data_IF_133956675619
#
_entry.id   IF_133956675619
#
_cell.length_a   1.000
_cell.length_b   1.000
_cell.length_c   1.000
_cell.angle_alpha   90.00
_cell.angle_beta   90.00
_cell.angle_gamma   90.00
#
_symmetry.space_group_name_H-M   'P 1'
#
loop_
_entity.id
_entity.type
_entity.pdbx_description
1 polymer ?
#
# COMPACT_ATOMS: atom_id res chain seq x y z
N UNK A 1 -2.35 -42.34 29.04
CA UNK A 1 -2.18 -41.35 28.66
C UNK A 1 -1.24 -41.21 27.77
N UNK A 2 -1.28 -42.03 26.93
CA UNK A 2 -0.77 -41.78 25.28
C UNK A 2 -1.86 -41.03 24.73
N UNK A 3 -2.85 -41.51 24.26
CA UNK A 3 -3.45 -40.85 23.40
C UNK A 3 -3.75 -39.48 23.73
N UNK A 4 -3.75 -39.07 24.89
CA UNK A 4 -3.99 -37.87 24.95
C UNK A 4 -2.75 -36.85 24.55
N UNK A 5 -1.32 -37.13 25.16
CA UNK A 5 -0.14 -36.65 24.17
C UNK A 5 -0.14 -36.92 23.23
N UNK A 6 -0.46 -38.02 22.25
CA UNK A 6 -0.83 -37.75 20.67
C UNK A 6 -1.82 -36.50 20.42
N UNK A 7 -2.74 -36.32 20.60
CA UNK A 7 -3.94 -35.29 20.63
C UNK A 7 -3.12 -33.98 21.16
N UNK A 8 -2.81 -33.66 21.87
CA UNK A 8 -2.15 -32.80 22.05
C UNK A 8 -1.03 -32.56 21.57
N UNK A 9 -0.12 -33.04 21.35
CA UNK A 9 0.88 -32.69 20.09
C UNK A 9 0.24 -32.32 18.69
N UNK A 10 -1.00 -33.09 18.17
CA UNK A 10 -1.33 -32.83 16.89
C UNK A 10 -2.17 -31.66 17.24
N UNK A 11 -2.91 -31.21 18.06
CA UNK A 11 -3.21 -30.20 18.27
C UNK A 11 -2.73 -28.62 18.48
N UNK A 12 -1.36 -28.92 19.02
CA UNK A 12 -0.48 -27.76 19.31
C UNK A 12 0.13 -27.48 17.89
N UNK A 13 0.49 -28.54 16.85
CA UNK A 13 1.12 -28.91 15.49
C UNK A 13 -0.09 -27.81 14.51
N UNK A 14 -1.19 -28.06 14.76
CA UNK A 14 -2.36 -27.78 13.90
C UNK A 14 -2.67 -26.07 14.56
N UNK A 15 -2.67 -25.85 15.61
CA UNK A 15 -2.49 -24.18 15.83
C UNK A 15 -1.31 -23.89 15.22
N UNK A 16 -0.05 -24.16 15.60
CA UNK A 16 0.74 -23.71 14.65
C UNK A 16 0.68 -23.61 13.06
N UNK A 17 0.24 -24.55 12.62
CA UNK A 17 0.43 -24.36 11.21
C UNK A 17 -1.14 -23.26 11.20
N UNK A 18 -2.06 -23.08 11.69
CA UNK A 18 -3.21 -22.36 11.50
C UNK A 18 -2.75 -20.87 11.65
N UNK A 19 -1.73 -20.72 12.32
CA UNK A 19 -0.73 -19.39 12.80
C UNK A 19 -0.15 -19.20 11.70
N UNK A 20 1.02 -19.82 11.19
CA UNK A 20 1.51 -19.80 10.09
C UNK A 20 0.92 -19.14 8.42
N UNK A 21 -0.45 -19.62 8.26
CA UNK A 21 -1.57 -19.95 7.45
C UNK A 21 -1.87 -18.08 7.29
N UNK A 22 -2.64 -17.73 8.53
CA UNK A 22 -2.58 -16.28 8.04
C UNK A 22 -1.65 -15.25 8.58
N UNK A 23 -0.70 -15.23 9.01
CA UNK A 23 0.75 -14.09 8.33
C UNK A 23 1.34 -14.51 7.23
N UNK A 24 0.68 -15.64 6.19
CA UNK A 24 1.70 -15.69 5.04
C UNK A 24 0.05 -15.05 4.19
N UNK A 25 -1.19 -15.27 4.54
CA UNK A 25 -1.99 -14.75 3.76
C UNK A 25 -2.06 -13.01 4.08
N UNK A 26 -2.01 -12.24 5.50
CA UNK A 26 -1.78 -11.16 5.81
C UNK A 26 -0.34 -10.98 4.93
N UNK A 27 0.77 -11.05 4.80
CA UNK A 27 1.81 -10.61 4.23
C UNK A 27 1.12 -10.68 2.25
N UNK A 28 0.28 -11.34 1.94
CA UNK A 28 0.30 -11.33 0.58
C UNK A 28 -0.88 -10.58 0.42
N UNK A 29 -1.79 -9.87 1.43
CA UNK A 29 -2.64 -9.04 1.40
C UNK A 29 -1.77 -7.46 1.56
N UNK A 30 -1.06 -7.16 2.33
CA UNK A 30 -0.19 -6.19 2.25
C UNK A 30 0.63 -5.61 0.90
N UNK A 31 1.20 -7.19 0.63
CA UNK A 31 1.98 -6.94 -0.64
C UNK A 31 0.83 -6.30 -2.00
N UNK A 32 -0.45 -6.91 -1.93
CA UNK A 32 -1.13 -6.34 -2.74
C UNK A 32 -1.66 -5.12 -2.76
N UNK A 33 -1.89 -4.93 -1.29
CA UNK A 33 -2.22 -3.37 -1.09
C UNK A 33 -1.35 -2.59 -1.75
N UNK A 34 0.27 -2.71 -1.13
CA UNK A 34 1.25 -1.53 -1.57
C UNK A 34 1.11 -1.63 -3.36
N UNK A 35 0.91 -2.73 -4.28
CA UNK A 35 1.07 -2.16 -5.86
C UNK A 35 -0.34 -1.55 -6.10
N UNK A 36 -1.81 -1.41 -5.14
CA UNK A 36 -2.38 -0.34 -5.62
C UNK A 36 -1.97 1.19 -4.94
N UNK A 37 -1.35 1.52 -3.65
CA UNK A 37 -0.79 2.67 -3.16
C UNK A 37 0.41 2.97 -4.59
N UNK A 38 0.92 1.79 -4.79
CA UNK A 38 2.60 2.54 -5.78
C UNK A 38 1.39 2.90 -7.18
N UNK A 39 0.90 2.13 -7.59
CA UNK A 39 0.47 2.80 -8.90
C UNK A 39 -0.55 3.75 -8.94
N UNK A 40 -1.56 4.51 -7.42
CA UNK A 40 -1.76 5.59 -7.53
C UNK A 40 -0.85 6.62 -7.21
N UNK A 41 -0.32 6.87 -6.48
CA UNK A 41 1.04 7.64 -6.76
C UNK A 41 2.23 7.95 -7.88
N UNK A 42 1.99 6.77 -8.85
CA UNK A 42 2.57 6.89 -10.37
C UNK A 42 1.27 7.73 -11.13
N UNK A 43 0.26 7.76 -10.59
CA UNK A 43 -0.93 7.67 -11.38
C UNK A 43 -1.52 9.17 -11.05
N UNK A 44 -0.98 9.80 -9.85
CA UNK A 44 -1.37 10.85 -9.41
C UNK A 44 0.00 11.78 -9.80
N UNK A 45 1.30 11.52 -9.73
CA UNK A 45 2.75 12.21 -10.43
C UNK A 45 2.31 11.95 -11.38
N UNK A 46 1.73 11.71 -12.44
CA UNK A 46 1.41 11.36 -14.03
C UNK A 46 0.66 12.60 -13.99
N UNK A 47 -0.90 13.05 -13.26
CA UNK A 47 -1.57 13.99 -13.33
C UNK A 47 -1.10 15.15 -13.30
N UNK A 48 -0.15 15.59 -12.19
CA UNK A 48 0.63 16.77 -12.10
C UNK A 48 1.06 17.50 -12.80
N UNK A 49 1.93 16.32 -13.66
CA UNK A 49 2.88 16.90 -14.67
C UNK A 49 2.31 16.67 -16.11
N UNK A 50 1.15 15.72 -15.95
CA UNK A 50 0.52 16.28 -17.44
C UNK A 50 -0.57 17.67 -17.48
N UNK A 51 -0.71 18.25 -15.99
CA UNK A 51 -1.35 19.28 -15.75
C UNK A 51 -0.47 20.19 -16.03
N UNK A 52 0.85 20.53 -15.60
CA UNK A 52 1.50 21.32 -15.66
C UNK A 52 2.31 21.32 -17.13
N UNK A 53 2.12 20.50 -18.04
CA UNK A 53 2.40 20.10 -19.69
C UNK A 53 1.01 20.95 -20.35
N UNK A 54 0.09 21.20 -19.68
CA UNK A 54 -1.43 21.68 -20.10
C UNK A 54 -1.28 23.19 -20.02
N UNK A 55 -0.83 23.82 -18.50
CA UNK A 55 -0.87 24.94 -18.70
C UNK A 55 -0.06 26.12 -18.95
N UNK A 56 1.06 25.44 -19.74
CA UNK A 56 2.35 25.99 -20.59
C UNK A 56 1.74 26.24 -21.88
N UNK A 57 1.17 27.04 -22.06
CA UNK A 57 0.40 26.78 -23.14
C UNK A 57 1.47 27.75 -23.79
N UNK A 58 2.20 28.61 -23.32
CA UNK A 58 3.27 29.22 -24.17
C UNK A 58 4.90 29.42 -23.82
N UNK A 59 5.33 28.94 -22.69
CA UNK A 59 6.42 29.08 -22.23
C UNK A 59 7.61 28.16 -21.79
N UNK A 60 8.15 27.43 -22.88
CA UNK A 60 9.02 26.01 -22.77
C UNK A 60 10.29 26.21 -21.76
N UNK A 61 10.12 26.37 -20.21
CA UNK A 61 10.53 26.55 -19.13
C UNK A 61 10.04 25.81 -17.32
N UNK A 62 10.74 24.57 -17.91
CA UNK A 62 10.54 24.00 -16.58
C UNK A 62 11.27 24.61 -15.45
N UNK A 63 10.77 24.77 -14.49
CA UNK A 63 11.90 25.21 -12.84
C UNK A 63 11.30 24.41 -11.58
N UNK A 64 12.58 24.62 -11.04
CA UNK A 64 12.14 23.83 -9.90
C UNK A 64 11.18 24.49 -8.93
N UNK A 65 10.68 25.93 -9.09
CA UNK A 65 9.40 26.36 -8.19
C UNK A 65 8.09 25.69 -8.74
N UNK A 66 7.68 24.98 -9.93
CA UNK A 66 7.06 24.09 -10.02
C UNK A 66 6.38 23.42 -9.00
N UNK A 67 4.71 23.08 -8.90
CA UNK A 67 4.06 22.03 -7.97
C UNK A 67 5.03 20.88 -8.01
N UNK A 68 5.38 20.53 -8.89
CA UNK A 68 5.90 18.88 -9.07
C UNK A 68 7.04 18.94 -8.41
N UNK A 69 8.29 19.96 -7.88
CA UNK A 69 9.03 19.75 -7.41
C UNK A 69 8.97 20.24 -5.72
N UNK A 70 7.91 20.17 -5.58
CA UNK A 70 7.34 20.25 -4.25
C UNK A 70 7.41 19.22 -3.59
N UNK A 71 7.97 19.38 -2.42
CA UNK A 71 8.00 17.62 -1.54
C UNK A 71 6.44 17.40 -0.86
N UNK A 72 6.08 16.09 -1.16
CA UNK A 72 4.57 15.92 -1.08
C UNK A 72 4.39 15.98 0.33
N UNK A 73 3.54 16.25 1.07
CA UNK A 73 2.67 16.21 2.38
C UNK A 73 2.89 14.79 2.65
N UNK A 74 2.59 14.69 4.35
CA UNK A 74 2.40 13.11 4.15
C UNK A 74 0.64 12.84 4.44
N UNK A 75 0.57 11.70 3.05
CA UNK A 75 -0.97 11.50 2.98
C UNK A 75 -0.92 9.77 3.90
N UNK A 76 -2.17 10.55 4.78
CA UNK A 76 -2.63 8.71 5.20
C UNK A 76 -3.50 8.31 4.43
N UNK A 77 -3.33 7.24 4.04
CA UNK A 77 -4.65 6.28 3.40
C UNK A 77 -5.79 6.49 4.07
N UNK A 78 -5.39 6.34 5.29
CA UNK A 78 -6.60 6.10 6.76
C UNK A 78 -7.71 7.46 6.72
N UNK A 79 -6.65 8.46 6.42
CA UNK A 79 -7.64 9.69 6.81
C UNK A 79 -8.23 10.08 4.92
N UNK A 80 -7.88 9.50 3.84
CA UNK A 80 -8.50 9.80 2.82
C UNK A 80 -9.70 8.50 2.44
N UNK A 81 -9.67 7.47 3.30
CA UNK A 81 -10.72 6.52 3.25
C UNK A 81 -11.99 6.12 4.48
N UNK A 82 -11.68 7.63 5.34
CA UNK A 82 -12.55 7.80 6.00
C UNK A 82 -13.50 9.20 5.81
N UNK A 83 -12.78 9.60 5.17
CA UNK A 83 -13.74 10.95 4.41
C UNK A 83 -15.07 10.80 3.58
N UNK A 84 -14.80 9.12 3.11
CA UNK A 84 -15.53 8.68 2.03
C UNK A 84 -17.02 8.25 2.90
N UNK A 85 -17.20 8.57 3.99
CA UNK A 85 -18.03 7.89 4.80
C UNK A 85 -19.02 8.93 5.57
#
# INVERSE_FOLDING_TARGET
>A
MVLLTVVATLAAGMVWQQWRSVQVETAERARSQTGWILTGALDWARLILREDARGTDSSTHDDLAEPWATPLAEARLSSFLAADR
#
